data_IF_873116239221
#
_entry.id   IF_873116239221
#
_cell.length_a   1.000
_cell.length_b   1.000
_cell.length_c   1.000
_cell.angle_alpha   90.00
_cell.angle_beta   90.00
_cell.angle_gamma   90.00
#
_symmetry.space_group_name_H-M   'P 1'
#
loop_
_entity.id
_entity.type
_entity.pdbx_description
1 polymer ?
#
# COMPACT_ATOMS: atom_id res chain seq x y z
N UNK A 1 9.10 -30.74 5.63
CA UNK A 1 7.70 -29.86 4.84
C UNK A 1 6.65 -29.22 5.94
N UNK A 2 6.48 -27.84 6.40
CA UNK A 2 5.85 -27.35 7.20
C UNK A 2 5.53 -25.91 6.94
N UNK A 3 5.62 -25.24 5.34
CA UNK A 3 5.42 -23.88 4.96
C UNK A 3 4.20 -23.89 4.60
N UNK A 4 3.17 -24.05 4.35
CA UNK A 4 2.25 -23.96 3.46
C UNK A 4 0.99 -23.44 4.73
N UNK A 5 0.33 -23.51 5.96
CA UNK A 5 -0.17 -23.17 6.64
C UNK A 5 -0.70 -21.41 6.74
N UNK A 6 1.15 -20.63 7.08
CA UNK A 6 0.78 -19.27 7.19
C UNK A 6 0.46 -18.58 5.91
N UNK A 7 0.79 -18.71 4.74
CA UNK A 7 0.06 -18.51 4.15
C UNK A 7 -1.20 -18.13 3.19
N UNK A 8 -2.07 -19.21 3.62
CA UNK A 8 -3.75 -19.38 3.74
C UNK A 8 -4.18 -18.35 4.65
N UNK A 9 -3.67 -18.14 5.79
CA UNK A 9 -4.15 -17.18 6.91
C UNK A 9 -3.84 -15.36 6.65
N UNK A 10 -2.88 -15.38 5.60
CA UNK A 10 -2.83 -13.73 5.07
C UNK A 10 -3.25 -13.73 3.90
N UNK A 11 -3.60 -14.71 3.23
CA UNK A 11 -4.35 -14.60 2.05
C UNK A 11 -5.86 -14.06 2.15
N UNK A 12 -6.33 -15.24 3.50
CA UNK A 12 -7.23 -15.01 3.89
C UNK A 12 -8.18 -13.68 4.16
N UNK A 13 -6.77 -13.40 5.02
CA UNK A 13 -7.15 -12.16 5.98
C UNK A 13 -7.17 -10.83 5.22
N UNK A 14 -6.42 -10.74 4.15
CA UNK A 14 -6.07 -9.81 2.68
C UNK A 14 -7.80 -9.70 1.88
N UNK A 15 -8.14 -10.79 1.69
CA UNK A 15 -9.03 -10.90 0.67
C UNK A 15 -10.66 -10.89 1.44
N UNK A 16 -10.43 -10.85 2.82
CA UNK A 16 -11.99 -10.51 3.63
C UNK A 16 -11.48 -8.98 3.79
N UNK A 17 -10.56 -8.40 4.07
CA UNK A 17 -10.43 -7.02 4.29
C UNK A 17 -10.33 -6.02 3.09
N UNK A 18 -10.65 -6.82 1.78
CA UNK A 18 -10.91 -6.21 0.76
C UNK A 18 -12.25 -6.22 0.28
N UNK A 19 -12.66 -7.62 0.27
CA UNK A 19 -13.93 -8.00 -0.55
C UNK A 19 -15.01 -7.33 0.43
N UNK A 20 -15.23 -7.75 1.97
CA UNK A 20 -16.12 -7.42 2.26
C UNK A 20 -16.49 -5.96 2.69
N UNK A 21 -15.25 -4.23 2.35
CA UNK A 21 -15.86 -3.21 2.34
C UNK A 21 -16.47 -3.27 0.94
N UNK A 22 -15.85 -3.71 -0.18
CA UNK A 22 -16.19 -3.67 -1.68
C UNK A 22 -17.76 -4.54 -1.38
N UNK A 23 -18.30 -5.31 -1.54
CA UNK A 23 -19.44 -5.98 -1.40
C UNK A 23 -20.16 -5.28 -1.06
N UNK A 24 -19.96 -4.39 0.57
CA UNK A 24 -20.96 -3.61 1.48
C UNK A 24 -21.12 -2.48 0.45
N UNK A 25 -19.80 -1.96 -0.08
CA UNK A 25 -20.71 -0.53 -1.08
C UNK A 25 -21.62 -1.00 -1.78
N UNK A 26 -20.93 -2.30 -3.13
CA UNK A 26 -22.21 -2.89 -4.06
C UNK A 26 -23.57 -3.16 -3.34
N UNK A 27 -23.96 -3.37 -2.51
CA UNK A 27 -24.77 -3.73 -2.03
C UNK A 27 -25.91 -2.61 -1.87
N UNK A 28 -25.03 -1.85 -0.94
CA UNK A 28 -25.87 -0.32 -0.70
C UNK A 28 -26.16 0.28 -1.98
N UNK A 29 -25.39 0.29 -2.66
CA UNK A 29 -25.40 0.72 -4.32
C UNK A 29 -26.93 0.08 -4.84
N UNK A 30 -26.98 -1.42 -4.82
CA UNK A 30 -28.00 -1.96 -5.14
C UNK A 30 -29.77 -1.78 -4.46
N UNK A 31 -29.02 -0.49 -3.16
CA UNK A 31 -30.56 -0.36 -2.84
C UNK A 31 -30.80 1.07 -2.99
N UNK A 32 -30.26 1.49 -4.13
CA UNK A 32 -29.90 3.36 -4.83
C UNK A 32 -29.80 4.03 -3.53
N UNK A 33 -28.95 3.66 -2.48
CA UNK A 33 -27.92 4.63 -1.56
C UNK A 33 -27.04 5.27 -2.26
N UNK A 34 -27.22 6.91 -1.76
CA UNK A 34 -25.97 7.95 -2.33
C UNK A 34 -24.84 7.47 -2.47
N UNK A 35 -24.19 7.07 -3.35
CA UNK A 35 -22.59 6.91 -3.55
C UNK A 35 -21.62 7.34 -2.45
N UNK A 36 -21.71 8.77 -1.58
CA UNK A 36 -21.08 9.42 -0.85
C UNK A 36 -21.28 8.27 0.48
N UNK A 37 -22.59 7.86 1.20
CA UNK A 37 -22.82 7.44 2.23
C UNK A 37 -22.76 6.00 1.93
N UNK A 38 -22.71 5.14 0.74
CA UNK A 38 -22.03 4.13 0.54
C UNK A 38 -20.67 3.74 0.56
N UNK A 39 -20.16 4.61 -0.19
CA UNK A 39 -18.56 4.55 0.51
C UNK A 39 -18.62 4.96 1.69
N UNK A 40 -18.96 6.15 2.55
CA UNK A 40 -18.73 6.16 4.29
C UNK A 40 -19.20 4.64 4.85
N UNK A 41 -19.86 3.80 4.82
CA UNK A 41 -20.37 2.81 5.14
C UNK A 41 -19.74 1.44 5.48
N UNK A 42 -19.15 1.59 3.83
CA UNK A 42 -18.38 0.10 3.37
C UNK A 42 -17.34 0.33 4.31
N UNK A 43 -16.79 1.97 4.37
CA UNK A 43 -14.99 1.66 5.51
C UNK A 43 -15.41 1.48 6.76
N UNK A 44 -17.27 1.98 7.62
CA UNK A 44 -16.93 1.25 8.95
C UNK A 44 -16.50 0.26 9.51
N UNK A 45 -16.14 -1.03 8.18
CA UNK A 45 -15.57 -2.29 9.16
C UNK A 45 -14.28 -2.17 9.40
N UNK A 46 -13.33 -1.38 8.43
CA UNK A 46 -11.80 -1.30 8.71
C UNK A 46 -11.78 -0.95 9.78
N UNK A 47 -12.77 1.18 9.96
CA UNK A 47 -12.22 1.54 11.09
C UNK A 47 -12.56 1.44 12.04
N UNK A 48 -13.74 0.23 12.48
CA UNK A 48 -14.31 0.05 13.73
C UNK A 48 -13.22 -1.10 14.27
N UNK A 49 -12.61 -2.17 13.13
CA UNK A 49 -11.56 -2.77 13.66
C UNK A 49 -10.23 -2.13 14.23
N UNK A 50 -9.82 -1.06 13.40
CA UNK A 50 -8.52 -0.39 13.70
C UNK A 50 -8.95 0.50 15.08
N UNK A 51 -9.96 1.12 14.98
CA UNK A 51 -10.11 1.40 16.69
C UNK A 51 -10.57 0.82 17.53
N UNK A 52 -11.33 -0.51 17.58
CA UNK A 52 -11.29 -1.88 18.84
C UNK A 52 -9.76 -1.87 19.33
N UNK A 53 -8.89 -2.26 17.98
CA UNK A 53 -7.33 -2.85 18.42
C UNK A 53 -6.49 -1.39 19.11
N UNK A 54 -6.77 -0.68 18.59
CA UNK A 54 -6.09 0.61 19.26
C UNK A 54 -6.41 1.15 21.13
N UNK A 55 -7.70 0.68 20.80
CA UNK A 55 -8.10 1.27 22.15
C UNK A 55 -7.58 -0.14 22.92
N UNK A 56 -8.37 -1.31 23.00
CA UNK A 56 -7.97 -2.81 23.25
C UNK A 56 -6.46 -2.89 23.87
N UNK A 57 -5.48 -2.44 23.02
CA UNK A 57 -3.99 -3.22 23.24
C UNK A 57 -3.59 -1.48 24.38
N UNK A 58 -3.85 -0.48 24.37
CA UNK A 58 -3.66 0.53 25.14
C UNK A 58 -2.00 0.89 24.48
N UNK A 59 -1.31 0.58 23.39
CA UNK A 59 -0.52 1.11 22.98
C UNK A 59 -1.04 2.14 21.55
N UNK A 60 -0.75 3.07 21.95
CA UNK A 60 -0.68 3.85 20.76
C UNK A 60 -0.40 3.61 19.75
N UNK A 61 0.10 2.65 18.67
CA UNK A 61 0.52 2.37 17.29
C UNK A 61 0.03 3.82 16.85
N UNK A 62 1.77 4.14 16.55
CA UNK A 62 1.21 5.56 15.70
C UNK A 62 0.94 5.69 14.43
N UNK A 63 1.19 4.64 13.38
CA UNK A 63 0.84 4.10 12.37
C UNK A 63 -0.63 4.06 12.34
N UNK A 64 -1.65 2.83 13.17
CA UNK A 64 -2.97 2.80 13.25
C UNK A 64 -3.25 4.25 13.71
N UNK A 65 -3.36 4.85 14.95
CA UNK A 65 -3.86 6.08 15.17
C UNK A 65 -3.58 6.96 13.70
N UNK A 66 -3.07 7.46 13.10
CA UNK A 66 -2.41 8.09 11.81
C UNK A 66 -3.37 7.60 10.64
N UNK A 67 -3.70 6.73 10.76
CA UNK A 67 -4.56 6.16 9.49
C UNK A 67 -5.79 6.32 9.83
N UNK A 68 -6.37 6.07 11.23
CA UNK A 68 -7.40 6.19 11.52
C UNK A 68 -7.44 7.65 11.79
N UNK A 69 -6.87 8.82 11.73
CA UNK A 69 -7.02 9.99 12.13
C UNK A 69 -7.23 10.90 10.43
N UNK A 70 -6.21 9.99 9.63
CA UNK A 70 -6.92 10.31 7.84
C UNK A 70 -7.89 9.99 7.48
N UNK A 71 -8.96 8.91 7.88
CA UNK A 71 -9.62 8.46 7.59
C UNK A 71 -10.64 9.20 8.12
N UNK A 72 -11.16 9.58 9.16
CA UNK A 72 -11.71 10.88 9.93
C UNK A 72 -11.70 12.20 9.11
N UNK A 73 -10.65 12.53 8.89
CA UNK A 73 -10.22 13.57 8.58
C UNK A 73 -10.77 13.81 6.95
N UNK A 74 -10.74 13.09 6.12
CA UNK A 74 -10.93 12.43 4.60
C UNK A 74 -12.53 12.71 4.57
N UNK A 75 -13.30 11.43 5.39
CA UNK A 75 -14.36 11.32 5.51
C UNK A 75 -15.33 13.09 5.82
N UNK A 76 -14.93 13.72 6.84
CA UNK A 76 -14.98 14.90 6.88
C UNK A 76 -15.39 15.94 5.99
N UNK A 77 -13.78 15.80 5.42
CA UNK A 77 -14.23 16.94 4.02
C UNK A 77 -15.01 16.58 3.08
N UNK A 78 -14.83 14.60 2.86
CA UNK A 78 -16.16 14.23 1.84
C UNK A 78 -17.46 14.63 2.40
N UNK A 79 -17.80 14.68 3.57
CA UNK A 79 -19.14 14.89 3.90
C UNK A 79 -19.39 16.59 3.83
N UNK A 80 -18.38 17.41 3.98
CA UNK A 80 -18.40 18.63 4.31
C UNK A 80 -18.42 19.40 2.40
N UNK A 81 -18.23 18.54 1.15
CA UNK A 81 -18.11 18.82 -0.20
C UNK A 81 -18.80 18.58 -0.51
N UNK A 82 -19.66 17.46 0.06
CA UNK A 82 -20.74 16.76 -0.67
C UNK A 82 -20.55 15.64 -1.99
N UNK A 83 -19.06 15.49 -1.88
CA UNK A 83 -18.35 15.05 -3.73
C UNK A 83 -17.68 13.59 -3.32
N UNK A 84 -18.47 12.89 -3.49
CA UNK A 84 -17.90 11.14 -3.06
C UNK A 84 -16.19 10.61 -3.55
N UNK A 85 -16.12 11.99 -4.68
CA UNK A 85 -15.02 11.78 -5.59
C UNK A 85 -13.54 12.10 -4.63
N UNK A 86 -13.83 12.89 -3.90
CA UNK A 86 -12.57 13.09 -2.48
C UNK A 86 -12.58 11.92 -1.46
N UNK A 87 -12.96 10.86 -1.54
CA UNK A 87 -12.83 9.86 -0.94
C UNK A 87 -12.46 8.79 -1.72
N UNK A 88 -12.54 8.85 -2.90
CA UNK A 88 -11.70 8.07 -3.78
C UNK A 88 -10.19 8.46 -4.11
N UNK A 89 -10.10 9.83 -4.35
CA UNK A 89 -8.58 10.36 -4.57
C UNK A 89 -8.08 9.79 -2.92
N UNK A 90 -8.40 10.12 -2.08
CA UNK A 90 -7.52 9.63 -0.92
C UNK A 90 -6.66 8.59 -1.17
N UNK A 91 -6.92 7.02 -1.49
CA UNK A 91 -6.07 6.42 -1.84
C UNK A 91 -5.02 6.50 -3.02
N UNK A 92 -4.85 7.75 -3.84
CA UNK A 92 -4.16 8.13 -4.52
C UNK A 92 -2.78 8.69 -3.58
N UNK A 93 -3.19 9.86 -2.93
CA UNK A 93 -2.68 10.72 -1.92
C UNK A 93 -0.78 9.76 -1.46
N UNK A 94 -1.87 8.13 -0.59
CA UNK A 94 -0.71 7.35 -0.28
C UNK A 94 0.34 7.08 -1.21
N UNK A 95 -0.11 6.79 -2.94
CA UNK A 95 0.70 6.40 -3.53
C UNK A 95 1.63 7.31 -3.79
N UNK A 96 1.27 8.73 -4.39
CA UNK A 96 1.84 9.79 -4.72
C UNK A 96 3.03 9.94 -3.82
N UNK A 97 2.36 10.31 -2.34
CA UNK A 97 3.73 10.42 -1.57
C UNK A 97 4.79 9.84 -1.28
N UNK A 98 4.14 8.20 -0.79
CA UNK A 98 4.65 7.25 -0.76
C UNK A 98 5.92 6.77 -2.18
N UNK A 99 5.36 6.62 -3.41
CA UNK A 99 6.13 6.42 -4.43
C UNK A 99 7.02 8.11 -4.55
N UNK A 100 6.68 9.25 -4.86
CA UNK A 100 7.44 10.35 -4.41
C UNK A 100 9.02 10.20 -4.02
N UNK A 101 8.50 9.76 -1.94
CA UNK A 101 9.58 9.80 -1.43
C UNK A 101 10.69 8.61 -1.85
N UNK A 102 10.21 7.37 -2.77
CA UNK A 102 10.99 6.34 -2.76
C UNK A 102 11.88 7.24 -4.09
N UNK A 103 11.18 8.00 -5.08
CA UNK A 103 11.93 8.31 -5.96
C UNK A 103 12.80 9.52 -5.45
N UNK A 104 12.67 10.30 -4.60
CA UNK A 104 13.49 11.29 -4.04
C UNK A 104 14.28 10.70 -3.13
N UNK A 105 14.11 9.44 -2.68
CA UNK A 105 15.55 8.89 -2.06
C UNK A 105 16.41 8.30 -3.09
N UNK A 106 16.78 8.12 -4.54
CA UNK A 106 17.27 7.83 -5.24
C UNK A 106 18.20 8.97 -6.02
N UNK A 107 17.43 10.05 -5.82
CA UNK A 107 18.31 11.29 -6.19
C UNK A 107 18.44 12.47 -4.96
N UNK A 108 18.56 12.19 -4.06
CA UNK A 108 18.50 13.27 -2.72
C UNK A 108 19.38 12.15 -1.49
N UNK A 109 19.34 10.91 -1.62
CA UNK A 109 19.68 10.48 -0.53
C UNK A 109 21.09 9.25 -0.81
N UNK A 110 21.94 8.76 0.13
CA UNK A 110 22.78 7.98 -0.14
C UNK A 110 22.63 6.80 -0.34
N UNK A 111 21.22 6.48 0.39
CA UNK A 111 20.82 4.92 0.37
C UNK A 111 19.34 5.01 0.60
N UNK A 112 18.36 4.15 -0.39
CA UNK A 112 17.36 4.28 -1.37
C UNK A 112 16.50 4.12 -0.13
N UNK A 113 15.13 4.31 -0.12
CA UNK A 113 14.21 4.44 1.07
C UNK A 113 14.07 2.65 1.00
N UNK A 114 13.41 1.88 0.35
CA UNK A 114 12.98 0.60 0.57
C UNK A 114 14.49 -0.31 1.66
N UNK A 115 15.70 0.25 0.88
CA UNK A 115 16.59 -0.86 1.37
C UNK A 115 16.21 -0.28 3.15
N UNK A 116 16.65 1.08 3.20
CA UNK A 116 16.28 1.78 5.03
C UNK A 116 14.85 1.38 5.44
N UNK A 117 13.91 1.03 5.03
CA UNK A 117 12.71 0.34 5.41
C UNK A 117 12.44 -1.02 5.84
N UNK A 118 13.93 -1.95 4.99
CA UNK A 118 13.98 -3.46 5.09
C UNK A 118 14.86 -3.73 6.70
N UNK A 119 15.97 -2.48 6.46
CA UNK A 119 17.07 -2.89 7.77
C UNK A 119 15.98 -1.87 8.85
N UNK A 120 15.12 -1.37 9.33
CA UNK A 120 14.43 -1.00 10.14
C UNK A 120 13.70 -2.03 10.45
N UNK A 121 12.66 -2.92 9.54
CA UNK A 121 11.89 -4.14 9.52
C UNK A 121 12.66 -5.10 10.00
N UNK A 122 13.74 -5.48 9.81
CA UNK A 122 14.50 -6.69 10.00
C UNK A 122 15.52 -6.22 10.74
N UNK A 123 16.06 -6.04 11.86
CA UNK A 123 17.12 -5.57 12.60
C UNK A 123 18.46 -6.46 12.67
N UNK A 124 17.41 -7.85 13.05
CA UNK A 124 18.51 -8.87 13.13
C UNK A 124 19.69 -9.15 11.86
N UNK A 125 18.92 -8.86 10.75
CA UNK A 125 19.58 -8.85 9.46
C UNK A 125 20.45 -7.18 8.42
N UNK A 126 19.99 -6.42 9.57
CA UNK A 126 20.87 -5.23 9.28
C UNK A 126 21.93 -5.30 9.00
N UNK A 127 22.95 -5.26 10.13
CA UNK A 127 24.44 -5.55 9.96
C UNK A 127 24.82 -6.25 9.08
N UNK A 128 24.01 -7.23 8.41
CA UNK A 128 24.55 -8.25 6.89
C UNK A 128 24.31 -7.42 5.92
N UNK A 129 23.02 -6.58 6.25
CA UNK A 129 22.70 -6.08 4.78
C UNK A 129 23.58 -4.80 4.64
N UNK A 130 24.06 -3.81 5.82
CA UNK A 130 24.65 -2.70 6.05
C UNK A 130 26.06 -2.85 5.59
N UNK A 131 26.75 -4.39 5.87
CA UNK A 131 28.13 -5.16 4.83
C UNK A 131 28.07 -5.18 3.62
N UNK A 132 26.84 -5.90 3.15
CA UNK A 132 27.00 -6.18 1.97
C UNK A 132 26.83 -4.53 1.07
N UNK A 133 26.23 -3.71 1.64
CA UNK A 133 25.98 -2.34 0.78
C UNK A 133 27.22 -1.48 1.06
N UNK A 134 27.70 -1.52 2.25
CA UNK A 134 29.73 -1.17 1.90
C UNK A 134 31.03 -2.09 1.12
N UNK A 135 30.27 -2.96 0.76
CA UNK A 135 31.40 -3.59 0.39
C UNK A 135 30.98 -3.71 -1.39
N UNK A 136 30.30 -4.36 -1.58
CA UNK A 136 29.54 -4.11 -3.32
C UNK A 136 28.76 -3.08 -3.65
N UNK A 137 28.87 -2.68 -5.11
CA UNK A 137 28.67 -1.95 -6.07
C UNK A 137 27.42 -2.53 -6.56
N UNK A 138 27.36 -3.71 -6.91
CA UNK A 138 26.55 -4.87 -7.51
C UNK A 138 25.81 -4.93 -6.52
N UNK A 139 25.80 -5.30 -5.33
CA UNK A 139 24.41 -5.49 -4.25
C UNK A 139 23.62 -4.07 -4.21
N UNK A 140 24.49 -3.57 -4.54
CA UNK A 140 23.19 -1.97 -4.43
C UNK A 140 22.13 -1.46 -5.73
N UNK A 141 22.79 -1.82 -6.76
CA UNK A 141 22.12 -1.77 -7.99
C UNK A 141 20.52 -2.54 -8.02
N UNK A 142 20.22 -3.64 -7.01
CA UNK A 142 18.75 -4.15 -7.29
C UNK A 142 18.53 -3.46 -6.56
N UNK A 143 18.59 -3.05 -4.95
CA UNK A 143 17.78 -2.11 -4.63
C UNK A 143 17.40 -0.79 -5.00
N UNK A 144 18.52 0.02 -5.85
CA UNK A 144 17.81 0.96 -6.75
C UNK A 144 17.15 0.76 -7.45
N UNK A 145 17.24 -0.36 -8.14
CA UNK A 145 16.15 -0.94 -9.06
C UNK A 145 14.68 -0.90 -8.85
N UNK A 146 14.70 -1.68 -7.83
CA UNK A 146 13.45 -2.14 -7.00
C UNK A 146 12.84 -1.04 -6.37
N UNK A 147 13.21 -0.09 -5.64
CA UNK A 147 12.74 1.24 -5.33
C UNK A 147 12.61 2.30 -6.49
N UNK A 148 12.93 2.34 -8.02
CA UNK A 148 12.87 2.78 -9.02
C UNK A 148 11.60 2.43 -8.88
N UNK A 149 11.73 1.21 -9.42
CA UNK A 149 10.00 0.45 -9.85
C UNK A 149 9.26 0.52 -9.07
N UNK A 150 9.10 0.22 -7.32
CA UNK A 150 7.98 0.44 -6.39
C UNK A 150 7.67 2.45 -6.73
N UNK A 151 8.74 3.22 -6.68
CA UNK A 151 8.23 4.48 -6.61
C UNK A 151 7.30 5.18 -7.73
N UNK A 152 8.08 4.43 -9.08
CA UNK A 152 7.19 4.64 -10.38
C UNK A 152 6.18 4.23 -10.37
N UNK A 153 5.88 2.93 -10.31
CA UNK A 153 4.54 2.36 -9.83
C UNK A 153 3.49 3.17 -8.89
N UNK A 154 3.96 3.03 -7.77
CA UNK A 154 3.54 4.12 -6.70
C UNK A 154 2.42 5.35 -7.24
N UNK A 155 4.04 6.14 -8.05
CA UNK A 155 3.02 7.07 -8.63
C UNK A 155 2.09 7.09 -9.81
N UNK A 156 2.47 6.31 -10.53
CA UNK A 156 1.55 5.97 -11.64
C UNK A 156 0.35 5.54 -11.53
N UNK A 157 -0.05 4.65 -10.46
CA UNK A 157 -1.47 4.28 -9.65
C UNK A 157 -1.73 5.55 -9.38
N UNK A 158 -1.29 6.17 -8.52
CA UNK A 158 -1.76 7.67 -7.51
C UNK A 158 -2.30 8.53 -9.01
N UNK A 159 -1.62 8.80 -9.92
CA UNK A 159 -1.77 9.44 -11.10
C UNK A 159 -3.11 9.30 -11.99
N UNK A 160 -3.05 7.79 -11.83
CA UNK A 160 -4.21 6.81 -12.53
C UNK A 160 -5.64 6.92 -11.90
N UNK A 161 -5.47 6.45 -10.37
CA UNK A 161 -6.57 6.70 -9.39
C UNK A 161 -7.35 8.35 -9.84
N UNK A 162 -6.52 9.32 -9.79
CA UNK A 162 -6.79 10.45 -9.44
C UNK A 162 -7.88 10.84 -10.45
N UNK A 163 -7.11 10.70 -12.22
CA UNK A 163 -7.72 10.30 -13.42
C UNK A 163 -9.34 10.01 -13.18
N UNK A 164 -9.13 8.87 -13.00
CA UNK A 164 -10.23 7.65 -13.03
C UNK A 164 -11.55 8.23 -12.14
N UNK A 165 -10.96 9.40 -10.96
CA UNK A 165 -12.37 9.83 -9.99
C UNK A 165 -12.69 10.85 -10.69
N UNK A 166 -12.15 11.81 -11.49
CA UNK A 166 -13.00 12.52 -12.18
C UNK A 166 -13.21 12.54 -13.84
N UNK A 167 -12.89 10.88 -14.14
CA UNK A 167 -13.56 10.94 -15.56
C UNK A 167 -14.09 9.76 -15.65
N UNK A 168 -14.02 8.96 -14.22
CA UNK A 168 -15.31 7.50 -14.18
C UNK A 168 -15.99 7.53 -13.41
N UNK A 169 -17.20 7.39 -13.52
CA UNK A 169 -18.43 7.50 -12.66
C UNK A 169 -18.01 6.51 -11.77
N UNK A 170 -18.88 7.38 -10.41
CA UNK A 170 -18.33 6.73 -9.28
C UNK A 170 -18.42 4.77 -8.12
N UNK A 171 -19.36 4.39 -9.07
CA UNK A 171 -19.73 3.27 -8.77
C UNK A 171 -18.46 1.92 -9.68
N UNK A 172 -17.95 2.75 -10.75
CA UNK A 172 -16.81 1.86 -11.61
C UNK A 172 -15.26 2.45 -10.71
N UNK A 173 -15.11 3.30 -10.37
CA UNK A 173 -13.84 3.40 -10.14
C UNK A 173 -13.15 2.65 -8.42
N UNK A 174 -14.47 1.85 -7.75
CA UNK A 174 -13.71 1.53 -6.86
C UNK A 174 -12.97 0.39 -6.99
N UNK A 175 -13.72 -0.54 -7.63
CA UNK A 175 -13.51 -1.69 -8.30
C UNK A 175 -11.85 -1.80 -9.28
N UNK A 176 -12.18 -0.65 -10.19
CA UNK A 176 -10.88 -0.23 -11.16
C UNK A 176 -9.04 -0.07 -10.22
N UNK A 177 -9.91 0.71 -8.87
CA UNK A 177 -8.35 1.29 -7.85
C UNK A 177 -8.26 -0.25 -7.54
N UNK A 178 -8.85 -1.09 -6.62
CA UNK A 178 -8.91 -2.58 -6.21
C UNK A 178 -8.57 -3.08 -7.08
N UNK A 179 -8.69 -3.72 -8.62
CA UNK A 179 -8.10 -4.45 -9.31
C UNK A 179 -6.37 -3.92 -9.95
N UNK A 180 -6.19 -2.10 -10.09
CA UNK A 180 -4.80 -1.96 -10.48
C UNK A 180 -4.31 -1.87 -9.06
N UNK A 181 -3.98 -1.83 -8.13
CA UNK A 181 -3.65 -2.02 -6.64
C UNK A 181 -2.85 -3.31 -6.59
N UNK A 182 -3.73 -4.22 -6.96
CA UNK A 182 -3.60 -5.64 -6.43
C UNK A 182 -2.74 -6.02 -7.77
N UNK A 183 -2.92 -5.47 -8.86
CA UNK A 183 -1.85 -6.04 -10.22
C UNK A 183 -0.49 -5.30 -9.99
N UNK A 184 -0.82 -3.71 -9.86
CA UNK A 184 0.52 -3.47 -9.37
C UNK A 184 1.33 -4.17 -7.80
N UNK A 185 0.88 -4.42 -7.31
CA UNK A 185 1.44 -4.97 -5.77
C UNK A 185 2.49 -6.22 -6.57
N UNK A 186 0.90 -7.81 -6.85
CA UNK A 186 1.64 -9.05 -7.39
C UNK A 186 2.59 -8.44 -8.35
N UNK A 187 2.52 -7.85 -9.40
CA UNK A 187 3.43 -7.22 -10.46
C UNK A 187 5.23 -6.63 -9.24
N UNK A 188 4.72 -6.04 -8.60
CA UNK A 188 6.05 -5.38 -7.92
C UNK A 188 6.91 -6.75 -6.98
N UNK A 189 5.61 -7.25 -6.37
CA UNK A 189 6.21 -8.41 -5.41
C UNK A 189 6.84 -9.27 -6.43
N UNK A 190 6.32 -9.62 -7.38
CA UNK A 190 7.65 -10.87 -8.34
C UNK A 190 8.39 -10.14 -8.95
N UNK A 191 8.96 -8.65 -9.37
CA UNK A 191 9.60 -8.04 -10.25
C UNK A 191 10.57 -8.34 -8.73
N UNK A 192 10.43 -7.75 -7.68
CA UNK A 192 11.47 -8.05 -6.62
C UNK A 192 11.70 -9.07 -6.03
N UNK A 193 11.27 -10.28 -5.95
CA UNK A 193 11.61 -11.42 -6.06
C UNK A 193 12.99 -11.81 -6.67
N UNK A 194 12.05 -11.76 -8.24
CA UNK A 194 13.21 -11.90 -9.31
C UNK A 194 14.74 -11.34 -9.65
N UNK A 195 14.70 -10.33 -8.88
CA UNK A 195 15.76 -9.08 -9.09
C UNK A 195 16.40 -9.21 -7.36
N UNK A 196 15.97 -9.75 -6.44
CA UNK A 196 16.69 -10.07 -4.99
C UNK A 196 17.45 -11.49 -5.47
N UNK A 197 16.55 -12.53 -5.76
CA UNK A 197 17.65 -13.81 -5.99
C UNK A 197 17.85 -13.60 -6.97
N UNK A 198 18.00 -13.07 -8.38
CA UNK A 198 19.29 -13.15 -9.46
C UNK A 198 20.77 -12.56 -8.77
N UNK A 199 20.60 -11.49 -7.87
CA UNK A 199 21.77 -10.50 -7.09
C UNK A 199 22.06 -11.61 -6.23
N UNK A 200 21.70 -12.24 -5.87
CA UNK A 200 22.11 -13.05 -4.48
C UNK A 200 22.76 -14.53 -4.76
N UNK A 201 22.47 -14.93 -6.05
CA UNK A 201 22.95 -16.07 -6.63
C UNK A 201 24.12 -15.38 -7.38
N UNK A 202 24.39 -14.38 -7.91
CA UNK A 202 25.66 -13.75 -8.53
C UNK A 202 27.16 -13.51 -7.22
N UNK A 203 26.75 -13.67 -6.67
CA UNK A 203 27.49 -13.62 -5.48
C UNK A 203 27.88 -14.60 -4.52
N UNK A 204 27.11 -15.87 -4.67
CA UNK A 204 27.64 -16.87 -4.47
C UNK A 204 28.47 -18.06 -5.52
N UNK A 205 28.42 -17.46 -6.82
CA UNK A 205 28.97 -17.77 -7.81
C UNK A 205 30.60 -17.35 -8.04
N UNK A 206 30.53 -16.50 -7.53
CA UNK A 206 32.27 -15.46 -7.42
C UNK A 206 32.99 -15.30 -6.30
#
# INVERSE_FOLDING_TARGET
MTHTSSDRGGLTMLLRDVALPMALFYVLRSFDVDALWALLVSALPPAIRSGYVLVRHRRIDPIGAFVLAMLVVNGAVALISGDPRLLLVRSAWVGLLLGGLMLASLVVGRRPFLFRVICTLQPARAAELEAGWAADEDFRQPWRTVTLWWGVGGVLLGCAVVLMAFTLPVDVVPFLDTALTVGCLLLGVKLTRQRLTAGINRTVDA
#
